data_IF_719783576381
#
_entry.id   IF_719783576381
#
_cell.length_a   1.000
_cell.length_b   1.000
_cell.length_c   1.000
_cell.angle_alpha   90.00
_cell.angle_beta   90.00
_cell.angle_gamma   90.00
#
_symmetry.space_group_name_H-M   'P 1'
#
loop_
_entity.id
_entity.type
_entity.pdbx_description
1 polymer ?
#
# COMPACT_ATOMS: atom_id res chain seq x y z
N UNK A 1 23.66 2.06 -7.58
CA UNK A 1 22.45 0.91 -7.73
C UNK A 1 22.06 1.60 -9.06
N UNK A 2 21.51 2.57 -9.67
CA UNK A 2 21.50 2.69 -11.22
C UNK A 2 22.05 1.99 -12.48
N UNK A 3 23.68 1.68 -12.24
CA UNK A 3 24.36 1.07 -13.17
C UNK A 3 24.73 -0.09 -13.06
N UNK A 4 23.90 -0.90 -11.64
CA UNK A 4 24.16 -2.00 -11.11
C UNK A 4 23.09 -2.66 -12.04
N UNK A 5 22.11 -2.02 -11.57
CA UNK A 5 20.71 -2.30 -12.21
C UNK A 5 21.07 -2.54 -14.37
N UNK A 6 21.85 -1.27 -14.50
CA UNK A 6 22.10 -1.46 -15.65
C UNK A 6 22.68 -3.06 -16.04
N UNK A 7 23.64 -3.21 -15.48
CA UNK A 7 24.32 -4.43 -15.95
C UNK A 7 23.58 -5.52 -16.09
N UNK A 8 22.49 -5.85 -15.47
CA UNK A 8 21.32 -6.89 -15.71
C UNK A 8 21.03 -6.77 -16.67
N UNK A 9 21.03 -5.81 -17.34
CA UNK A 9 20.46 -5.99 -19.26
C UNK A 9 21.19 -6.22 -19.85
N UNK A 10 20.92 -7.39 -21.54
CA UNK A 10 21.48 -7.89 -22.16
C UNK A 10 22.29 -7.07 -22.47
N UNK A 11 23.71 -6.94 -23.15
CA UNK A 11 24.77 -6.00 -23.80
C UNK A 11 25.07 -4.66 -23.11
N UNK A 12 24.62 -4.61 -21.75
CA UNK A 12 24.81 -3.63 -20.74
C UNK A 12 26.06 -3.93 -19.73
N UNK A 13 26.58 -4.79 -19.62
CA UNK A 13 27.63 -5.26 -18.77
C UNK A 13 28.57 -4.74 -18.18
N UNK A 14 28.88 -3.66 -19.45
CA UNK A 14 30.09 -2.56 -19.24
C UNK A 14 29.88 -1.35 -18.61
N UNK A 15 28.21 -1.42 -18.20
CA UNK A 15 28.04 -0.07 -17.81
C UNK A 15 28.49 0.33 -16.44
N UNK A 16 29.34 1.28 -16.49
CA UNK A 16 29.73 2.30 -14.44
C UNK A 16 28.56 3.13 -14.28
N UNK A 17 29.65 3.69 -12.95
CA UNK A 17 29.12 5.09 -12.48
C UNK A 17 29.09 6.38 -13.37
N UNK A 18 30.31 6.18 -13.84
CA UNK A 18 30.52 7.47 -14.67
C UNK A 18 29.23 7.46 -15.96
N UNK A 19 28.52 6.48 -16.15
CA UNK A 19 28.21 6.49 -17.33
C UNK A 19 26.12 7.07 -16.54
N UNK A 20 26.44 7.24 -15.68
CA UNK A 20 24.94 7.52 -15.36
C UNK A 20 25.38 9.24 -14.80
N UNK A 21 24.81 9.97 -15.15
CA UNK A 21 24.94 11.19 -15.41
C UNK A 21 23.73 12.03 -14.55
N UNK A 22 23.67 12.71 -13.27
CA UNK A 22 22.91 13.29 -12.68
C UNK A 22 22.47 14.70 -13.39
N UNK A 23 21.57 15.02 -13.19
CA UNK A 23 20.79 16.87 -13.78
C UNK A 23 19.76 17.23 -12.80
N UNK A 24 20.17 18.21 -13.05
CA UNK A 24 19.05 19.36 -11.85
C UNK A 24 18.83 18.63 -10.45
N UNK A 25 19.44 18.59 -9.43
CA UNK A 25 19.58 18.49 -8.30
C UNK A 25 19.14 19.13 -7.34
N UNK A 26 17.74 18.99 -6.95
CA UNK A 26 17.52 20.31 -5.89
C UNK A 26 17.63 20.01 -4.46
N UNK A 27 17.17 20.65 -3.45
CA UNK A 27 17.42 20.73 -1.92
C UNK A 27 16.53 19.46 -1.57
N UNK A 28 15.27 19.44 -2.35
CA UNK A 28 14.38 17.93 -1.74
C UNK A 28 14.84 16.74 -2.23
N UNK A 29 15.80 16.74 -2.68
CA UNK A 29 16.51 15.27 -3.38
C UNK A 29 15.58 15.04 -4.78
N UNK A 30 15.86 15.64 -5.23
CA UNK A 30 14.81 15.26 -6.37
C UNK A 30 15.95 15.48 -7.55
N UNK A 31 16.11 14.48 -8.42
CA UNK A 31 17.11 14.57 -9.67
C UNK A 31 16.60 13.96 -10.52
N UNK A 32 17.07 14.29 -11.53
CA UNK A 32 16.82 13.38 -12.77
C UNK A 32 17.98 12.79 -13.47
N UNK A 33 18.27 11.59 -13.98
CA UNK A 33 18.93 10.78 -14.00
C UNK A 33 19.17 10.60 -15.84
N UNK A 34 20.52 9.99 -16.43
CA UNK A 34 20.77 9.55 -17.94
C UNK A 34 21.51 9.09 -17.53
N UNK A 35 21.19 8.09 -18.58
CA UNK A 35 22.46 6.66 -18.81
C UNK A 35 23.05 6.32 -20.15
N UNK A 36 24.53 6.92 -20.40
CA UNK A 36 25.08 7.02 -21.77
C UNK A 36 25.64 4.99 -22.26
N UNK A 37 25.59 5.24 -23.33
CA UNK A 37 25.93 4.04 -23.62
C UNK A 37 27.35 4.03 -23.46
N UNK A 38 28.26 2.60 -22.97
CA UNK A 38 29.45 2.99 -22.80
C UNK A 38 30.25 2.61 -23.99
N UNK A 39 30.21 2.65 -24.95
CA UNK A 39 30.66 2.04 -26.20
C UNK A 39 30.32 2.95 -27.72
N UNK A 40 29.48 3.88 -27.26
CA UNK A 40 29.05 4.91 -27.97
C UNK A 40 28.78 6.21 -27.77
N UNK A 41 28.96 6.84 -26.12
CA UNK A 41 28.69 7.80 -25.98
C UNK A 41 27.29 8.40 -26.36
N UNK A 42 26.21 7.58 -26.52
CA UNK A 42 24.85 7.88 -26.89
C UNK A 42 23.75 7.80 -25.65
N UNK A 43 22.88 8.50 -25.20
CA UNK A 43 21.80 8.44 -24.43
C UNK A 43 21.19 6.89 -24.76
N UNK A 44 21.31 6.78 -23.39
CA UNK A 44 20.87 5.22 -23.31
C UNK A 44 18.80 5.29 -23.71
N UNK A 45 18.17 4.57 -24.37
CA UNK A 45 16.57 4.90 -24.48
C UNK A 45 15.75 4.66 -23.05
N UNK A 46 15.07 5.59 -22.83
CA UNK A 46 14.81 5.67 -21.04
C UNK A 46 13.33 4.72 -20.94
N UNK A 47 12.82 3.62 -22.12
CA UNK A 47 12.11 2.23 -21.98
C UNK A 47 13.22 1.50 -21.59
N UNK A 48 14.34 1.45 -22.02
CA UNK A 48 15.22 0.09 -21.32
C UNK A 48 15.83 0.80 -20.19
N UNK A 49 16.14 1.90 -19.68
CA UNK A 49 16.30 2.55 -18.11
C UNK A 49 15.28 1.84 -17.20
N UNK A 50 13.96 2.30 -17.82
CA UNK A 50 12.76 1.95 -17.12
C UNK A 50 12.46 0.53 -16.75
N UNK A 51 12.73 -0.13 -17.64
CA UNK A 51 12.50 -1.56 -17.43
C UNK A 51 13.78 -2.20 -16.70
N UNK A 52 15.13 -1.76 -16.61
CA UNK A 52 16.25 -2.05 -15.66
C UNK A 52 16.07 -2.01 -14.40
N UNK A 53 15.40 -0.50 -14.25
CA UNK A 53 15.06 -0.04 -12.76
C UNK A 53 14.01 -0.96 -12.56
N UNK A 54 12.77 -1.15 -12.84
CA UNK A 54 11.57 -2.21 -12.39
C UNK A 54 12.25 -3.35 -12.25
N UNK A 55 12.88 -4.15 -12.74
CA UNK A 55 13.93 -5.37 -12.49
C UNK A 55 14.42 -5.46 -11.12
N UNK A 56 14.68 -4.48 -10.95
CA UNK A 56 15.82 -4.06 -9.70
C UNK A 56 14.94 -3.28 -8.67
N UNK A 57 13.60 -2.68 -8.72
CA UNK A 57 13.11 -1.43 -7.85
C UNK A 57 13.06 -2.12 -6.20
N UNK A 58 12.76 -3.43 -5.84
CA UNK A 58 13.07 -4.15 -4.64
C UNK A 58 14.61 -4.08 -4.15
N UNK A 59 15.45 -4.38 -4.91
CA UNK A 59 16.64 -3.91 -4.40
C UNK A 59 17.58 -2.37 -3.99
N UNK A 60 16.63 -1.89 -5.27
CA UNK A 60 17.04 -0.38 -4.90
C UNK A 60 16.93 0.61 -3.57
N UNK A 61 15.48 0.26 -3.54
CA UNK A 61 14.16 0.26 -2.19
C UNK A 61 15.37 -0.11 -0.60
N UNK A 62 15.48 -1.62 -0.67
CA UNK A 62 15.99 -1.74 -0.23
C UNK A 62 17.43 -1.29 0.99
N UNK A 63 18.36 -1.50 -0.54
CA UNK A 63 19.17 -1.10 -0.15
C UNK A 63 19.68 0.80 0.63
N UNK A 64 18.23 1.58 0.53
CA UNK A 64 18.01 2.67 1.14
C UNK A 64 17.06 2.87 2.28
N UNK A 65 16.99 1.31 2.69
CA UNK A 65 15.81 1.67 3.50
C UNK A 65 14.55 2.52 3.33
N UNK A 66 14.23 2.29 1.70
CA UNK A 66 12.84 3.40 1.05
C UNK A 66 12.12 1.94 0.98
N UNK A 67 10.31 2.68 0.90
CA UNK A 67 9.79 2.20 -0.01
C UNK A 67 8.88 2.49 -0.80
N UNK A 68 8.36 1.93 -1.95
CA UNK A 68 7.53 2.40 -2.71
C UNK A 68 6.91 4.07 -3.37
N UNK A 69 6.25 4.53 -1.51
CA UNK A 69 6.53 5.32 -1.53
C UNK A 69 6.89 6.79 -1.25
N UNK A 70 8.13 6.41 -0.57
CA UNK A 70 9.29 7.34 -0.54
C UNK A 70 10.37 7.60 -1.28
N UNK A 71 10.39 6.72 -2.02
CA UNK A 71 10.86 6.35 -3.47
C UNK A 71 10.31 6.35 -4.76
N UNK A 72 10.19 7.31 -5.16
CA UNK A 72 9.29 7.10 -6.46
C UNK A 72 9.75 7.70 -7.54
N UNK A 73 9.87 6.66 -8.89
CA UNK A 73 10.35 6.87 -9.93
C UNK A 73 9.00 7.36 -10.99
N UNK A 74 8.78 9.13 -11.44
CA UNK A 74 8.06 9.16 -11.74
C UNK A 74 7.40 9.01 -13.19
N UNK A 75 8.21 7.76 -13.84
CA UNK A 75 7.49 6.82 -14.95
C UNK A 75 7.33 5.45 -14.91
N UNK A 76 7.84 5.18 -13.54
CA UNK A 76 7.66 3.35 -12.99
C UNK A 76 6.48 3.63 -12.12
N UNK A 77 5.73 2.23 -12.81
CA UNK A 77 4.40 2.32 -11.27
C UNK A 77 5.11 1.74 -10.65
N UNK A 78 4.77 1.54 -9.28
CA UNK A 78 4.87 1.08 -8.13
C UNK A 78 4.70 -0.48 -7.96
N UNK A 79 5.46 -1.11 -7.59
CA UNK A 79 5.65 -2.82 -7.79
C UNK A 79 4.66 -3.90 -6.77
N UNK A 80 4.30 -2.60 -5.52
CA UNK A 80 3.47 -2.89 -4.27
C UNK A 80 2.24 -2.73 -4.71
N UNK A 81 1.42 -3.93 -4.51
CA UNK A 81 -0.19 -3.65 -4.90
C UNK A 81 -0.50 -2.39 -3.98
N UNK A 82 -1.74 -2.26 -4.20
CA UNK A 82 -2.19 -0.98 -3.52
C UNK A 82 -2.81 -1.75 -1.65
N UNK A 83 -2.54 -1.15 -0.86
CA UNK A 83 -2.95 -1.69 0.44
C UNK A 83 -4.70 -2.42 0.06
N UNK A 84 -4.48 -3.75 0.83
CA UNK A 84 -5.32 -4.43 0.83
C UNK A 84 -6.86 -3.63 1.56
N UNK A 85 -7.73 -3.11 1.14
CA UNK A 85 -8.71 -2.25 1.56
C UNK A 85 -9.73 -3.54 2.53
N UNK A 86 -9.38 -3.02 3.86
CA UNK A 86 -10.25 -4.21 4.49
C UNK A 86 -11.42 -4.97 3.97
N UNK A 87 -12.00 -5.87 3.73
CA UNK A 87 -13.05 -6.64 2.57
C UNK A 87 -14.66 -6.28 3.33
N UNK A 88 -14.14 -5.96 4.55
CA UNK A 88 -15.78 -5.08 5.09
C UNK A 88 -15.31 -3.95 6.25
N UNK A 89 -16.01 -2.99 5.49
CA UNK A 89 -15.62 -1.47 6.05
C UNK A 89 -16.41 -1.90 8.14
N UNK A 90 -14.84 -1.64 8.99
CA UNK A 90 -15.43 -1.72 10.39
C UNK A 90 -16.10 -1.29 11.08
N UNK A 91 -16.51 -0.16 10.29
CA UNK A 91 -18.22 0.53 10.93
C UNK A 91 -19.68 -0.60 10.94
N UNK A 92 -19.83 -1.31 9.83
CA UNK A 92 -20.55 -2.34 9.52
C UNK A 92 -20.82 -3.28 11.14
N UNK A 93 -19.45 -3.80 11.22
CA UNK A 93 -19.41 -4.71 12.14
C UNK A 93 -19.50 -3.82 13.55
N UNK A 94 -19.33 -3.00 13.83
CA UNK A 94 -19.79 -2.13 15.17
C UNK A 94 -21.23 -1.86 14.56
N UNK A 95 -21.84 -1.39 14.00
CA UNK A 95 -23.26 -1.29 13.69
C UNK A 95 -24.06 -2.72 14.08
N UNK A 96 -23.81 -4.05 13.82
CA UNK A 96 -24.58 -5.18 14.13
C UNK A 96 -23.98 -5.44 15.42
N UNK A 97 -23.09 -5.35 15.84
CA UNK A 97 -23.24 -5.48 17.52
C UNK A 97 -23.67 -4.65 18.13
N UNK A 98 -23.89 -3.54 18.40
CA UNK A 98 -24.82 -2.47 18.73
C UNK A 98 -26.10 -3.07 18.50
N UNK A 99 -26.60 -2.77 17.16
CA UNK A 99 -28.02 -4.04 16.81
C UNK A 99 -28.64 -4.81 17.42
N UNK A 100 -28.19 -5.76 17.64
CA UNK A 100 -28.01 -7.05 18.44
C UNK A 100 -28.15 -7.16 19.89
N UNK A 101 -27.03 -6.07 20.44
CA UNK A 101 -27.39 -5.37 22.21
C UNK A 101 -28.92 -5.03 22.15
N UNK A 102 -29.36 -3.79 21.09
CA UNK A 102 -30.63 -3.23 21.53
C UNK A 102 -31.63 -4.33 21.16
N UNK A 103 -31.93 -4.86 20.00
CA UNK A 103 -32.75 -6.09 19.60
C UNK A 103 -33.26 -7.04 21.22
N UNK A 104 -31.77 -7.40 22.06
CA UNK A 104 -32.19 -8.78 22.83
C UNK A 104 -32.63 -7.61 24.38
N UNK A 105 -31.76 -6.04 24.20
CA UNK A 105 -32.48 -5.38 25.59
C UNK A 105 -33.92 -5.27 25.19
N UNK A 106 -34.93 -4.87 24.44
CA UNK A 106 -35.78 -4.66 23.69
C UNK A 106 -36.68 -5.88 24.21
N UNK A 107 -35.98 -6.94 23.81
CA UNK A 107 -37.07 -7.97 23.75
C UNK A 107 -37.13 -8.48 24.87
N UNK A 108 -36.01 -8.67 26.20
CA UNK A 108 -35.93 -8.53 28.13
C UNK A 108 -36.85 -8.06 28.21
N UNK A 109 -36.92 -6.65 28.28
CA UNK A 109 -37.49 -5.47 28.48
C UNK A 109 -39.36 -5.65 28.34
N UNK A 110 -39.74 -6.37 26.98
CA UNK A 110 -40.91 -6.69 26.79
C UNK A 110 -41.50 -7.79 27.43
N UNK A 111 -40.28 -9.26 27.49
CA UNK A 111 -40.41 -10.46 28.05
C UNK A 111 -41.31 -10.21 29.36
N UNK A 112 -40.01 -8.94 30.35
CA UNK A 112 -39.97 -8.86 31.59
C UNK A 112 -41.36 -7.98 31.91
N UNK A 113 -41.81 -6.99 31.17
CA UNK A 113 -43.10 -6.03 31.06
C UNK A 113 -44.35 -7.28 31.23
N UNK A 114 -44.87 -8.33 30.03
CA UNK A 114 -45.49 -9.51 30.57
C UNK A 114 -45.77 -10.32 31.27
N UNK A 115 -44.60 -10.56 32.07
CA UNK A 115 -44.22 -11.61 33.28
C UNK A 115 -44.65 -10.68 33.99
N UNK A 116 -44.41 -9.82 34.67
CA UNK A 116 -44.97 -8.63 35.39
C UNK A 116 -45.88 -8.63 35.82
N UNK A 117 -46.90 -8.68 34.70
CA UNK A 117 -48.57 -7.69 34.35
C UNK A 117 -49.12 -9.55 34.79
N UNK A 118 -48.68 -10.57 34.95
CA UNK A 118 -48.99 -11.65 34.96
C UNK A 118 -48.98 -12.07 36.11
N UNK A 119 -47.62 -11.30 36.92
CA UNK A 119 -46.78 -12.10 38.30
C UNK A 119 -48.32 -11.04 39.02
N UNK A 120 -48.81 -10.17 38.70
CA UNK A 120 -49.69 -8.75 39.47
C UNK A 120 -50.98 -8.97 39.72
N UNK A 121 -51.54 -10.02 39.11
CA UNK A 121 -52.64 -10.54 38.94
C UNK A 121 -53.05 -11.02 40.68
N UNK A 122 -53.41 -10.65 41.44
CA UNK A 122 -54.23 -11.46 42.72
C UNK A 122 -54.65 -12.62 42.57
N UNK A 123 -54.10 -13.69 42.56
CA UNK A 123 -55.18 -14.74 42.58
C UNK A 123 -55.93 -14.50 43.83
N UNK A 124 -57.09 -14.21 43.52
CA UNK A 124 -58.96 -14.20 44.71
C UNK A 124 -58.70 -15.71 45.24
N UNK A 125 -58.26 -16.03 46.12
CA UNK A 125 -58.56 -17.41 47.01
C UNK A 125 -59.29 -17.17 48.02
N UNK A 126 -60.66 -17.86 47.89
CA UNK A 126 -61.58 -18.40 48.85
C UNK A 126 -63.10 -17.23 48.55
#
# INVERSE_FOLDING_TARGET
MVAFSMRKVPNREATEISHVLLCNVTQRVSFWFVVTDPSKNHTLPAVEVQSAIRMNKNRINNAFFLNDQTLEFLKIPSTLAPPMDPSVPIWIIIFGVIFCIIIVAIALLILSGIWQRRSAQPKFKG
#
